data_IF_020450194229
#
_entry.id   IF_020450194229
#
_cell.length_a   1.000
_cell.length_b   1.000
_cell.length_c   1.000
_cell.angle_alpha   90.00
_cell.angle_beta   90.00
_cell.angle_gamma   90.00
#
_symmetry.space_group_name_H-M   'P 1'
#
loop_
_entity.id
_entity.type
_entity.pdbx_description
1 polymer ?
#
# COMPACT_ATOMS: atom_id res chain seq x y z
N UNK A 1 -31.86 29.20 26.34
CA UNK A 1 -31.61 28.25 26.59
C UNK A 1 -30.91 26.92 25.66
N UNK A 2 -31.41 27.28 24.21
CA UNK A 2 -30.66 25.97 22.86
C UNK A 2 -29.49 26.43 22.63
N UNK A 3 -29.64 27.66 22.18
CA UNK A 3 -28.12 28.01 21.59
C UNK A 3 -26.43 27.95 21.65
N UNK A 4 -26.56 27.84 23.63
CA UNK A 4 -25.13 26.92 23.93
C UNK A 4 -24.96 25.70 23.92
N UNK A 5 -26.02 24.77 23.74
CA UNK A 5 -26.15 23.49 23.36
C UNK A 5 -25.71 23.18 21.92
N UNK A 6 -26.05 23.72 21.07
CA UNK A 6 -25.93 23.54 19.44
C UNK A 6 -24.41 24.04 19.48
N UNK A 7 -24.34 24.86 19.79
CA UNK A 7 -22.44 25.75 19.81
C UNK A 7 -21.26 24.65 20.47
N UNK A 8 -21.75 23.94 21.72
CA UNK A 8 -21.31 22.83 21.90
C UNK A 8 -21.15 21.74 21.22
N UNK A 9 -22.09 20.87 20.66
CA UNK A 9 -22.16 20.25 19.87
C UNK A 9 -21.17 20.02 18.86
N UNK A 10 -21.19 21.45 18.14
CA UNK A 10 -20.12 21.87 17.00
C UNK A 10 -18.96 22.11 17.23
N UNK A 11 -18.58 22.40 18.35
CA UNK A 11 -17.55 22.22 19.09
C UNK A 11 -16.84 20.72 18.85
N UNK A 12 -17.90 20.06 19.59
CA UNK A 12 -17.20 18.61 19.72
C UNK A 12 -17.11 17.86 18.29
N UNK A 13 -17.90 18.21 17.58
CA UNK A 13 -17.56 17.89 16.19
C UNK A 13 -16.59 18.39 15.47
N UNK A 14 -16.33 19.50 15.63
CA UNK A 14 -15.00 20.07 14.90
C UNK A 14 -13.63 19.44 15.62
N UNK A 15 -13.43 19.26 16.90
CA UNK A 15 -12.39 18.62 17.37
C UNK A 15 -12.50 17.18 17.20
N UNK A 16 -13.10 16.61 17.05
CA UNK A 16 -13.38 15.05 16.33
C UNK A 16 -12.86 15.12 15.12
N UNK A 17 -12.74 15.79 13.83
CA UNK A 17 -12.77 16.40 12.41
C UNK A 17 -11.63 16.70 12.62
N UNK A 18 -10.77 17.37 13.43
CA UNK A 18 -9.98 17.61 13.67
C UNK A 18 -8.53 16.04 13.95
N UNK A 19 -8.75 15.91 14.77
CA UNK A 19 -8.12 14.23 14.96
C UNK A 19 -8.05 13.47 14.38
N UNK A 20 -8.84 12.83 13.40
CA UNK A 20 -9.16 12.52 11.89
C UNK A 20 -8.21 13.04 11.07
N UNK A 21 -8.07 14.37 10.56
CA UNK A 21 -7.12 14.74 10.70
C UNK A 21 -5.54 14.63 10.34
N UNK A 22 -5.71 15.07 11.49
CA UNK A 22 -4.03 15.23 12.44
C UNK A 22 -3.16 13.69 12.12
N UNK A 23 -4.12 12.90 12.59
CA UNK A 23 -3.92 11.04 12.55
C UNK A 23 -4.05 10.54 10.69
N UNK A 24 -4.32 11.47 9.73
CA UNK A 24 -4.02 11.34 8.49
C UNK A 24 -2.79 12.09 7.51
N UNK A 25 -2.71 12.83 8.43
CA UNK A 25 -1.18 14.08 8.23
C UNK A 25 0.12 13.10 8.50
N UNK A 26 -0.15 12.57 9.66
CA UNK A 26 0.50 12.17 10.39
C UNK A 26 1.00 10.42 9.34
N UNK A 27 0.36 9.77 8.92
CA UNK A 27 0.04 8.37 8.55
C UNK A 27 0.50 9.15 7.07
N UNK A 28 0.40 10.25 6.38
CA UNK A 28 1.15 10.37 5.00
C UNK A 28 2.49 10.53 5.30
N UNK A 29 3.04 11.53 6.41
CA UNK A 29 4.18 11.94 6.54
C UNK A 29 5.32 10.75 6.97
N UNK A 30 4.48 9.36 7.31
CA UNK A 30 4.72 8.26 7.52
C UNK A 30 5.46 7.31 6.48
N UNK A 31 4.34 7.63 5.48
CA UNK A 31 3.93 6.93 3.97
C UNK A 31 5.22 7.42 3.30
N UNK A 32 5.19 8.75 2.96
CA UNK A 32 6.62 9.31 2.77
C UNK A 32 7.88 9.04 3.18
N UNK A 33 8.34 8.88 4.62
CA UNK A 33 9.33 8.45 4.84
C UNK A 33 9.71 7.35 4.32
N UNK A 34 8.78 6.28 4.78
CA UNK A 34 8.62 4.81 4.14
C UNK A 34 9.21 5.08 3.00
N UNK A 35 8.88 5.50 1.82
CA UNK A 35 8.15 5.47 0.67
C UNK A 35 10.07 6.10 -0.26
N UNK A 36 10.66 7.05 0.50
CA UNK A 36 11.93 7.67 0.55
C UNK A 36 13.13 6.90 0.96
N UNK A 37 12.62 5.90 2.31
CA UNK A 37 14.03 4.47 2.33
C UNK A 37 13.81 3.47 1.65
N UNK A 38 12.60 3.31 0.85
CA UNK A 38 12.41 2.09 -0.18
C UNK A 38 13.48 2.73 -1.44
N UNK A 39 13.27 3.52 -1.85
CA UNK A 39 13.82 4.34 -2.83
C UNK A 39 16.01 4.28 -2.46
N UNK A 40 16.15 4.50 -1.28
CA UNK A 40 17.24 4.39 -1.09
C UNK A 40 18.28 2.62 -1.19
N UNK A 41 17.13 2.20 -0.51
CA UNK A 41 17.42 0.51 -0.84
C UNK A 41 17.28 0.20 -1.87
N UNK A 42 16.53 0.56 -3.19
CA UNK A 42 16.84 0.36 -4.59
C UNK A 42 17.72 0.98 -5.55
N UNK A 43 18.71 2.33 -4.61
CA UNK A 43 19.34 3.43 -5.01
C UNK A 43 20.58 2.05 -4.75
N UNK A 44 20.75 1.58 -3.21
CA UNK A 44 21.94 0.77 -3.21
C UNK A 44 22.06 -0.58 -3.51
N UNK A 45 21.13 -1.47 -3.86
CA UNK A 45 20.41 -2.58 -4.90
C UNK A 45 21.24 -2.17 -6.34
N UNK A 46 20.93 -0.71 -6.83
CA UNK A 46 21.47 -0.98 -8.15
C UNK A 46 22.58 -0.30 -8.31
N UNK A 47 23.42 0.12 -6.85
CA UNK A 47 25.01 0.45 -7.12
C UNK A 47 25.87 -0.60 -6.43
N UNK A 48 25.00 -1.87 -6.40
CA UNK A 48 25.97 -2.74 -6.18
C UNK A 48 25.10 -4.08 -7.56
N UNK A 49 25.09 -3.35 -8.54
CA UNK A 49 24.74 -4.01 -9.70
C UNK A 49 23.55 -4.98 -9.90
N UNK A 50 22.62 -4.93 -8.81
CA UNK A 50 21.38 -5.52 -8.91
C UNK A 50 20.13 -4.89 -9.88
N UNK A 51 19.57 -5.85 -10.56
CA UNK A 51 18.55 -4.92 -11.68
C UNK A 51 17.48 -4.90 -10.70
N UNK A 52 17.20 -3.83 -10.37
CA UNK A 52 16.20 -2.90 -9.66
C UNK A 52 15.08 -3.62 -10.36
N UNK A 53 14.17 -3.58 -11.52
CA UNK A 53 13.29 -4.18 -12.05
C UNK A 53 12.72 -5.65 -11.87
N UNK A 54 13.83 -5.87 -12.08
CA UNK A 54 14.06 -7.90 -11.53
C UNK A 54 13.45 -7.85 -9.55
N UNK A 55 14.08 -7.42 -9.10
CA UNK A 55 13.93 -7.31 -7.49
C UNK A 55 12.53 -6.72 -7.12
N UNK A 56 11.69 -5.58 -7.69
CA UNK A 56 10.45 -5.21 -7.47
C UNK A 56 9.16 -6.56 -8.11
N UNK A 57 9.83 -6.81 -9.13
CA UNK A 57 9.24 -8.47 -9.84
C UNK A 57 8.72 -9.29 -8.98
N UNK A 58 10.26 -10.21 -8.02
CA UNK A 58 9.85 -11.04 -7.04
C UNK A 58 9.23 -10.12 -5.55
N UNK A 59 9.64 -8.89 -5.56
CA UNK A 59 8.74 -8.66 -4.09
C UNK A 59 6.89 -8.96 -4.95
N UNK A 60 6.85 -8.29 -5.91
CA UNK A 60 5.13 -8.43 -6.24
C UNK A 60 5.03 -9.94 -6.36
N UNK A 61 5.69 -10.90 -7.18
CA UNK A 61 4.92 -12.33 -6.53
C UNK A 61 5.55 -13.02 -5.65
N UNK A 62 6.15 -12.42 -4.50
CA UNK A 62 6.36 -12.58 -3.20
C UNK A 62 4.67 -11.86 -2.22
N UNK A 63 4.52 -11.11 -2.66
CA UNK A 63 3.01 -10.38 -2.14
C UNK A 63 1.41 -11.29 -2.62
N UNK A 64 1.61 -12.00 -3.61
CA UNK A 64 0.25 -12.87 -3.98
C UNK A 64 0.37 -13.78 -2.97
N UNK A 65 -0.92 -14.34 -2.50
CA UNK A 65 -1.90 -15.07 -1.90
C UNK A 65 -1.07 -16.75 -2.31
N UNK A 66 -0.55 -17.40 -2.05
CA UNK A 66 -0.74 -18.92 -2.04
C UNK A 66 -1.60 -19.47 -3.35
N UNK A 67 -2.74 -18.95 -2.74
CA UNK A 67 -3.93 -19.05 -3.41
C UNK A 67 -4.08 -18.76 -4.77
N UNK A 68 -3.84 -17.07 -4.61
CA UNK A 68 -3.95 -16.85 -5.95
C UNK A 68 -2.65 -17.00 -6.89
N UNK A 69 -1.75 -17.50 -6.43
CA UNK A 69 -0.92 -17.56 -7.55
C UNK A 69 -1.33 -19.51 -8.01
N UNK A 70 -1.90 -20.39 -7.39
CA UNK A 70 -2.13 -21.48 -7.67
C UNK A 70 -3.57 -21.55 -8.41
N UNK A 71 -4.64 -20.92 -8.46
CA UNK A 71 -5.79 -20.81 -9.30
C UNK A 71 -5.15 -19.74 -11.08
N UNK A 72 -3.92 -19.12 -10.86
CA UNK A 72 -3.72 -18.43 -12.15
C UNK A 72 -2.46 -19.67 -13.09
N UNK A 73 -2.07 -20.82 -12.21
CA UNK A 73 -1.30 -21.70 -12.28
C UNK A 73 -2.06 -22.57 -13.08
N UNK A 74 -3.27 -22.93 -12.04
CA UNK A 74 -4.16 -23.58 -12.92
C UNK A 74 -4.93 -23.07 -14.13
N UNK A 75 -5.49 -22.31 -14.64
CA UNK A 75 -6.21 -21.50 -15.97
C UNK A 75 -4.81 -21.67 -16.55
N UNK A 76 -3.57 -21.22 -16.31
CA UNK A 76 -2.72 -21.13 -17.07
C UNK A 76 -2.28 -22.36 -17.92
N UNK A 77 -2.66 -23.70 -17.30
CA UNK A 77 -2.30 -24.89 -17.13
C UNK A 77 -3.24 -25.24 -18.58
N UNK A 78 -4.35 -25.31 -17.93
CA UNK A 78 -5.37 -25.35 -19.05
C UNK A 78 -5.17 -24.52 -20.21
N UNK A 79 -4.75 -23.22 -20.16
CA UNK A 79 -4.86 -22.55 -21.73
C UNK A 79 -3.59 -23.50 -22.57
N UNK A 80 -2.23 -23.61 -21.90
CA UNK A 80 -1.89 -24.47 -22.89
C UNK A 80 -1.78 -26.03 -22.93
N UNK A 81 -2.54 -26.57 -22.29
CA UNK A 81 -3.45 -28.01 -22.68
C UNK A 81 -4.00 -27.60 -23.89
N UNK A 82 -4.94 -26.73 -23.79
CA UNK A 82 -5.80 -26.38 -25.09
C UNK A 82 -4.48 -26.02 -26.36
N UNK A 83 -4.07 -25.30 -26.45
CA UNK A 83 -2.41 -25.00 -27.08
C UNK A 83 -1.82 -25.52 -27.60
N UNK A 84 -1.79 -26.95 -27.06
CA UNK A 84 -1.13 -27.87 -27.21
C UNK A 84 0.44 -27.76 -26.80
N UNK A 85 0.78 -26.73 -25.62
CA UNK A 85 2.51 -26.43 -25.20
C UNK A 85 2.28 -27.33 -24.09
#
# INVERSE_FOLDING_TARGET
MSDSSTDTSYRVTADELRQFIERIERLDAEKKDIADQQKEVMAEAKGRGYDTKVIRKVIALRKRDQNDIAEEEAVLEMYKEALGM
#
